data_IF_229098227593
#
_entry.id   IF_229098227593
#
_cell.length_a   1.000
_cell.length_b   1.000
_cell.length_c   1.000
_cell.angle_alpha   90.00
_cell.angle_beta   90.00
_cell.angle_gamma   90.00
#
_symmetry.space_group_name_H-M   'P 1'
#
loop_
_entity.id
_entity.type
_entity.pdbx_description
1 polymer ?
#
# COMPACT_ATOMS: atom_id res chain seq x y z
N UNK A 1 4.72 -12.78 -12.93
CA UNK A 1 4.11 -12.08 -14.08
C UNK A 1 4.95 -10.66 -13.68
N UNK A 2 5.59 -10.18 -14.62
CA UNK A 2 6.21 -9.10 -14.66
C UNK A 2 5.57 -7.69 -14.70
N UNK A 3 5.32 -7.00 -14.14
CA UNK A 3 4.70 -5.85 -14.54
C UNK A 3 5.61 -4.89 -15.40
N UNK A 4 4.76 -4.22 -16.50
CA UNK A 4 5.72 -3.43 -17.39
C UNK A 4 5.71 -1.92 -17.05
N UNK A 5 5.50 -1.81 -16.05
CA UNK A 5 4.55 -0.24 -16.14
C UNK A 5 6.25 0.62 -16.11
N UNK A 6 5.95 1.62 -17.14
CA UNK A 6 6.63 2.93 -17.24
C UNK A 6 6.06 4.20 -16.75
N UNK A 7 6.74 4.42 -15.45
CA UNK A 7 5.57 5.66 -15.16
C UNK A 7 4.17 5.58 -15.17
N UNK A 8 3.67 5.01 -13.75
CA UNK A 8 2.32 4.41 -13.65
C UNK A 8 1.97 5.87 -13.13
N UNK A 9 2.58 7.07 -12.71
CA UNK A 9 2.15 8.18 -11.93
C UNK A 9 2.75 9.19 -12.86
N UNK A 10 2.61 10.64 -13.71
CA UNK A 10 2.87 11.46 -14.44
C UNK A 10 2.09 12.91 -13.86
N UNK A 11 3.17 13.48 -13.18
CA UNK A 11 2.43 15.45 -13.30
C UNK A 11 2.12 16.05 -13.97
N UNK A 12 0.82 16.60 -14.18
CA UNK A 12 0.05 17.51 -14.96
C UNK A 12 -0.06 18.90 -14.26
N UNK A 13 1.07 19.67 -14.25
CA UNK A 13 1.27 21.00 -13.54
C UNK A 13 1.32 20.71 -11.78
N UNK A 14 0.93 21.71 -10.72
CA UNK A 14 0.93 21.72 -9.70
C UNK A 14 0.60 20.50 -8.71
N UNK A 15 -0.74 20.35 -8.73
CA UNK A 15 -1.65 19.69 -8.14
C UNK A 15 -2.54 18.31 -8.86
N UNK A 16 -2.08 17.59 -10.06
CA UNK A 16 -2.41 16.92 -10.98
C UNK A 16 -1.87 15.86 -11.71
N UNK A 17 -2.41 14.43 -12.10
CA UNK A 17 -1.41 13.37 -12.39
C UNK A 17 -2.15 12.85 -12.51
N UNK A 18 -1.11 12.61 -14.35
CA UNK A 18 -2.13 11.40 -15.12
C UNK A 18 -1.68 9.70 -14.53
N UNK A 19 -2.90 9.03 -14.77
CA UNK A 19 -2.62 7.59 -14.30
C UNK A 19 -2.54 6.95 -15.53
N UNK A 20 -1.37 6.52 -15.74
CA UNK A 20 -0.62 5.24 -17.10
C UNK A 20 -0.69 3.94 -15.99
N UNK A 21 -2.18 3.72 -16.17
CA UNK A 21 -1.71 2.20 -15.62
C UNK A 21 -3.07 1.35 -16.73
N UNK A 22 -2.59 0.28 -17.14
CA UNK A 22 -3.70 -0.94 -17.49
C UNK A 22 -5.04 -1.64 -16.52
N UNK A 23 -5.84 -1.93 -17.39
CA UNK A 23 -6.86 -2.34 -17.09
C UNK A 23 -6.70 -3.91 -16.04
N UNK A 24 -5.47 -4.37 -16.51
CA UNK A 24 -4.94 -5.46 -15.47
C UNK A 24 -4.67 -5.00 -13.96
N UNK A 25 -3.72 -4.03 -13.97
CA UNK A 25 -3.07 -3.42 -13.06
C UNK A 25 -4.41 -2.81 -12.08
N UNK A 26 -5.10 -2.09 -12.79
CA UNK A 26 -6.53 -1.75 -12.08
C UNK A 26 -7.16 -2.64 -11.35
N UNK A 27 -7.02 -3.79 -12.29
CA UNK A 27 -7.94 -5.00 -11.07
C UNK A 27 -7.57 -5.49 -10.09
N UNK A 28 -6.41 -5.40 -10.01
CA UNK A 28 -5.44 -5.91 -8.79
C UNK A 28 -5.48 -5.09 -8.13
N UNK A 29 -4.77 -3.63 -8.01
CA UNK A 29 -4.94 -2.79 -7.19
C UNK A 29 -6.34 -2.26 -6.82
N UNK A 30 -7.59 -2.54 -7.21
CA UNK A 30 -9.05 -3.04 -6.50
C UNK A 30 -8.91 -4.06 -5.74
N UNK A 31 -8.66 -5.19 -6.41
CA UNK A 31 -8.90 -6.29 -5.35
C UNK A 31 -8.12 -6.40 -4.09
N UNK A 32 -6.83 -6.40 -4.18
CA UNK A 32 -6.13 -6.09 -2.74
C UNK A 32 -6.17 -4.94 -2.22
N UNK A 33 -7.18 -4.12 -2.41
CA UNK A 33 -7.58 -2.77 -1.91
C UNK A 33 -9.14 -3.30 -0.57
N UNK A 34 -9.72 -3.81 -1.92
CA UNK A 34 -11.05 -4.44 -0.99
C UNK A 34 -10.75 -5.66 -0.21
N UNK A 35 -10.14 -6.62 -0.46
CA UNK A 35 -9.86 -7.29 0.68
C UNK A 35 -9.24 -6.71 2.13
N UNK A 36 -8.45 -6.29 1.52
CA UNK A 36 -7.89 -5.35 2.80
C UNK A 36 -8.76 -4.61 3.52
N UNK A 37 -9.74 -4.21 2.90
CA UNK A 37 -11.23 -3.48 3.72
C UNK A 37 -11.44 -4.27 4.53
N UNK A 38 -12.15 -5.81 3.58
CA UNK A 38 -12.55 -6.77 4.33
C UNK A 38 -11.57 -7.76 5.73
N UNK A 39 -10.61 -7.32 5.87
CA UNK A 39 -8.99 -8.18 6.68
C UNK A 39 -9.43 -6.90 8.04
N UNK A 40 -9.55 -5.04 7.74
CA UNK A 40 -9.38 -4.25 8.79
C UNK A 40 -10.76 -4.61 9.28
N UNK A 41 -12.29 -5.43 8.71
CA UNK A 41 -13.14 -5.43 9.58
C UNK A 41 -13.32 -6.22 10.24
N UNK A 42 -12.25 -7.37 10.12
CA UNK A 42 -12.15 -8.62 10.88
C UNK A 42 -11.48 -8.52 12.07
N UNK A 43 -12.45 -8.80 13.26
CA UNK A 43 -11.15 -8.61 14.83
C UNK A 43 -10.07 -9.71 14.66
N UNK A 44 -10.54 -11.07 14.08
CA UNK A 44 -9.08 -11.89 14.50
C UNK A 44 -8.33 -11.46 13.48
N UNK A 45 -8.24 -10.50 12.63
CA UNK A 45 -7.12 -9.84 11.59
C UNK A 45 -5.87 -9.56 12.40
N UNK A 46 -6.02 -9.42 13.24
CA UNK A 46 -4.71 -8.51 14.57
C UNK A 46 -3.34 -9.10 13.91
N UNK A 47 -2.94 -10.32 13.64
CA UNK A 47 -1.82 -10.96 13.59
C UNK A 47 -1.16 -10.43 12.54
N UNK A 48 -2.10 -10.27 10.87
CA UNK A 48 -1.43 -9.59 9.91
C UNK A 48 -1.61 -7.84 9.85
N UNK A 49 -2.24 -7.49 10.85
CA UNK A 49 -2.12 -6.31 10.63
C UNK A 49 -0.81 -5.42 11.53
N UNK A 50 -0.15 -6.17 11.95
CA UNK A 50 1.45 -5.85 13.24
C UNK A 50 2.03 -5.01 12.57
N UNK A 51 2.46 -5.02 11.54
CA UNK A 51 3.35 -3.98 10.47
C UNK A 51 2.64 -2.79 9.92
N UNK A 52 1.51 -2.98 9.93
CA UNK A 52 0.39 -2.01 9.80
C UNK A 52 0.41 -0.81 10.87
N UNK A 53 0.40 -0.95 12.46
CA UNK A 53 0.56 0.09 13.03
C UNK A 53 2.36 0.40 13.79
N UNK A 54 2.69 1.49 13.41
CA UNK A 54 4.10 1.76 13.76
C UNK A 54 4.35 1.86 15.19
N UNK A 55 5.22 1.07 15.62
CA UNK A 55 6.04 1.11 16.92
C UNK A 55 6.65 2.02 17.33
N UNK A 56 5.92 3.21 17.99
CA UNK A 56 6.40 4.37 18.45
C UNK A 56 7.94 4.28 19.21
N UNK A 57 7.67 3.38 20.25
CA UNK A 57 9.33 2.89 21.41
C UNK A 57 9.66 1.70 20.95
N UNK A 58 10.07 1.24 20.55
CA UNK A 58 10.77 0.15 20.36
C UNK A 58 11.44 -0.16 22.20
N UNK A 59 11.67 0.44 23.14
CA UNK A 59 12.51 0.16 24.36
C UNK A 59 11.79 -0.18 25.08
N UNK A 60 10.26 0.47 25.00
CA UNK A 60 9.00 0.60 26.46
C UNK A 60 7.52 0.68 25.55
N UNK A 61 7.60 -0.75 26.03
CA UNK A 61 6.18 -1.25 25.63
C UNK A 61 4.74 -0.65 26.52
N UNK A 62 5.01 -0.20 27.68
CA UNK A 62 4.08 0.60 28.36
C UNK A 62 4.08 1.62 27.80
N UNK A 63 5.05 2.28 27.03
CA UNK A 63 4.82 4.20 26.73
C UNK A 63 4.23 3.76 25.21
N UNK A 64 4.56 2.26 24.24
CA UNK A 64 4.18 2.49 22.90
C UNK A 64 2.78 1.65 23.25
N UNK A 65 2.15 0.51 24.23
CA UNK A 65 0.91 0.17 24.15
C UNK A 65 -0.13 2.13 24.98
N UNK A 66 0.11 2.92 25.75
CA UNK A 66 -0.36 3.87 25.66
C UNK A 66 -0.51 5.19 24.21
N UNK A 67 0.61 4.84 23.60
CA UNK A 67 0.45 5.81 22.38
C UNK A 67 -0.47 5.09 21.21
N UNK A 68 -0.35 3.79 21.01
CA UNK A 68 -1.11 2.95 20.37
C UNK A 68 -2.35 3.46 20.79
N UNK A 69 -3.01 2.74 22.13
CA UNK A 69 -4.84 3.09 22.71
C UNK A 69 -4.87 5.05 21.76
N UNK A 70 -3.99 5.69 22.05
CA UNK A 70 -4.28 6.87 21.43
C UNK A 70 -4.30 7.02 20.52
N UNK A 71 -3.62 6.85 19.71
CA UNK A 71 -3.79 6.93 17.78
C UNK A 71 -4.34 5.17 17.03
N UNK A 72 -4.24 4.65 17.83
CA UNK A 72 -4.82 3.37 16.59
C UNK A 72 -6.41 3.78 15.66
N UNK A 73 -7.24 4.02 16.37
CA UNK A 73 -8.41 4.43 15.60
C UNK A 73 -8.31 5.22 14.53
N UNK A 74 -7.95 6.51 14.79
CA UNK A 74 -7.50 7.13 14.11
C UNK A 74 -6.57 6.66 12.49
N UNK A 75 -5.57 5.72 12.81
CA UNK A 75 -4.73 5.79 12.42
C UNK A 75 -5.58 4.37 10.85
N UNK A 76 -6.21 3.85 11.84
CA UNK A 76 -7.26 2.73 11.20
C UNK A 76 -8.34 3.16 10.38
N UNK A 77 -8.86 4.26 10.86
CA UNK A 77 -9.54 5.12 10.23
C UNK A 77 -8.94 5.67 9.07
N UNK A 78 -8.00 6.28 9.09
CA UNK A 78 -7.02 7.12 7.93
C UNK A 78 -6.57 5.89 6.77
N UNK A 79 -6.53 5.33 7.09
CA UNK A 79 -6.07 3.92 6.12
C UNK A 79 -6.93 3.59 5.61
N UNK A 80 -8.41 2.97 6.17
CA UNK A 80 -9.75 2.62 5.48
C UNK A 80 -9.75 4.20 4.20
N UNK A 81 -10.13 5.18 4.91
CA UNK A 81 -10.56 6.64 4.08
C UNK A 81 -9.56 6.05 2.83
N UNK A 82 -8.21 6.02 3.14
CA UNK A 82 -7.33 5.73 1.67
C UNK A 82 -7.45 4.93 0.91
N UNK A 83 -8.12 3.87 1.25
CA UNK A 83 -8.37 2.40 0.38
C UNK A 83 -9.88 2.67 -0.19
N UNK A 84 -10.71 2.98 0.41
CA UNK A 84 -12.27 3.49 0.17
C UNK A 84 -11.66 4.66 -1.07
N UNK A 85 -10.98 5.34 -0.84
CA UNK A 85 -10.44 6.63 -2.17
C UNK A 85 -9.45 5.82 -3.16
N UNK A 86 -8.97 4.64 -2.99
CA UNK A 86 -8.13 4.05 -4.31
C UNK A 86 -9.59 3.40 -4.68
N UNK A 87 -10.11 2.68 -4.11
CA UNK A 87 -11.24 2.21 -4.93
C UNK A 87 -12.35 2.85 -5.53
N UNK A 88 -12.57 3.57 -4.98
CA UNK A 88 -13.45 5.14 -5.65
C UNK A 88 -12.59 5.60 -7.19
N UNK A 89 -11.05 5.71 -7.26
CA UNK A 89 -10.32 6.55 -8.13
C UNK A 89 -9.79 5.61 -9.27
N UNK A 90 -9.42 4.59 -8.57
CA UNK A 90 -8.74 3.53 -9.31
C UNK A 90 -9.08 3.09 -10.90
N UNK A 91 -10.29 3.82 -11.78
CA UNK A 91 -10.51 3.79 -12.83
C UNK A 91 -10.36 5.22 -13.61
N UNK A 92 -10.28 6.27 -12.67
CA UNK A 92 -10.05 7.36 -13.09
C UNK A 92 -8.24 7.61 -13.86
N UNK A 93 -8.83 8.46 -14.98
CA UNK A 93 -7.55 8.53 -15.94
C UNK A 93 -6.66 9.68 -14.95
N UNK A 94 -7.04 10.76 -14.48
CA UNK A 94 -6.42 11.99 -13.65
C UNK A 94 -6.76 11.40 -12.33
N UNK A 95 -5.77 12.07 -11.16
CA UNK A 95 -5.94 12.45 -9.74
C UNK A 95 -5.06 13.82 -9.44
N UNK A 96 -6.19 14.23 -8.27
CA UNK A 96 -5.75 15.71 -7.26
C UNK A 96 -4.35 15.14 -6.60
N UNK A 97 -3.57 16.09 -6.19
CA UNK A 97 -2.50 15.62 -4.88
C UNK A 97 -3.29 15.26 -3.99
N UNK A 98 -4.17 15.41 -3.27
CA UNK A 98 -5.18 14.28 -1.87
C UNK A 98 -5.53 13.46 -2.80
N UNK A 99 -5.56 12.74 -3.59
CA UNK A 99 -5.91 11.45 -3.80
C UNK A 99 -4.72 10.52 -4.47
N UNK A 100 -4.12 11.34 -5.11
CA UNK A 100 -2.05 10.63 -5.03
C UNK A 100 -2.08 9.99 -3.52
N UNK A 101 -2.25 11.17 -2.61
CA UNK A 101 -1.64 11.17 -1.18
C UNK A 101 -2.32 9.91 -0.81
N UNK A 102 -3.54 9.52 -0.46
CA UNK A 102 -4.76 8.48 -0.24
C UNK A 102 -4.20 7.13 -0.99
N UNK A 103 -3.80 7.61 -2.50
CA UNK A 103 -3.14 6.43 -2.92
C UNK A 103 -1.63 5.32 -2.54
N UNK A 104 -0.40 6.71 -2.14
CA UNK A 104 0.71 6.15 -1.50
C UNK A 104 0.21 5.73 -0.01
N UNK A 105 -0.70 6.16 1.01
CA UNK A 105 -0.64 5.64 2.12
C UNK A 105 -1.75 4.64 1.50
N UNK A 106 -2.89 4.38 0.88
CA UNK A 106 -3.48 2.97 0.82
C UNK A 106 -2.47 1.91 0.01
N UNK A 107 -1.74 1.61 -0.60
CA UNK A 107 -0.85 0.95 -1.59
C UNK A 107 0.07 0.81 -0.60
N UNK A 108 0.45 1.38 0.10
CA UNK A 108 1.57 1.02 0.97
C UNK A 108 1.17 0.35 2.59
N UNK A 109 -0.13 0.85 2.78
CA UNK A 109 -0.60 -0.13 3.53
C UNK A 109 -0.97 -1.50 3.32
N UNK A 110 -1.30 -2.09 2.22
CA UNK A 110 -1.40 -3.02 1.46
C UNK A 110 -0.36 -3.80 1.65
N UNK A 111 0.89 -3.30 1.25
CA UNK A 111 2.19 -3.52 0.95
C UNK A 111 2.71 -4.61 2.27
N UNK A 112 2.36 -3.24 3.31
CA UNK A 112 2.98 -3.52 4.94
C UNK A 112 2.31 -4.91 5.23
N UNK A 113 0.96 -5.06 4.80
CA UNK A 113 0.03 -6.25 5.23
C UNK A 113 0.55 -7.05 4.16
N UNK A 114 1.02 -7.25 3.41
CA UNK A 114 1.38 -8.72 1.99
C UNK A 114 2.92 -9.11 2.78
N UNK A 115 3.75 -7.99 3.17
CA UNK A 115 5.15 -8.21 3.71
C UNK A 115 4.91 -8.59 4.89
N UNK A 116 4.27 -9.01 5.39
CA UNK A 116 3.87 -9.62 6.78
C UNK A 116 3.47 -10.86 6.39
N UNK A 117 2.43 -11.64 5.88
CA UNK A 117 2.35 -12.77 4.81
C UNK A 117 3.19 -13.04 4.76
N UNK A 118 4.14 -12.35 3.75
CA UNK A 118 5.30 -13.03 3.03
C UNK A 118 6.65 -13.25 4.09
N UNK A 119 6.24 -13.29 4.95
CA UNK A 119 7.64 -12.93 6.30
C UNK A 119 9.01 -12.25 5.25
N UNK A 120 8.45 -10.96 5.02
CA UNK A 120 10.10 -10.25 4.45
C UNK A 120 10.54 -9.93 5.33
N UNK A 121 12.24 -10.08 5.47
CA UNK A 121 12.48 -9.64 6.26
C UNK A 121 13.92 -8.21 5.40
N UNK A 122 14.68 -7.71 5.82
CA UNK A 122 15.19 -6.91 5.17
C UNK A 122 16.84 -7.43 4.65
N UNK A 123 16.73 -8.08 5.22
CA UNK A 123 18.49 -8.98 5.14
C UNK A 123 19.19 -9.90 3.80
N UNK A 124 17.55 -10.67 3.32
CA UNK A 124 17.71 -11.09 1.86
C UNK A 124 16.72 -11.22 1.41
N UNK A 125 16.75 -10.65 -0.30
CA UNK A 125 15.79 -11.32 -1.23
C UNK A 125 15.47 -12.87 -0.94
N UNK A 126 13.96 -13.40 -0.85
CA UNK A 126 13.55 -14.63 -0.99
C UNK A 126 13.81 -15.16 -2.54
N UNK A 127 14.75 -16.50 -2.01
CA UNK A 127 14.91 -17.41 -3.60
C UNK A 127 14.08 -18.26 -3.63
N UNK A 128 12.80 -17.86 -4.50
CA UNK A 128 11.65 -18.49 -5.06
C UNK A 128 11.93 -19.52 -6.30
N UNK A 129 11.26 -20.79 -6.08
CA UNK A 129 11.09 -21.56 -7.08
C UNK A 129 10.07 -20.95 -8.02
N UNK A 130 10.36 -22.06 -9.38
CA UNK A 130 9.12 -21.12 -10.06
C UNK A 130 7.52 -21.77 -9.83
N UNK A 131 7.26 -22.47 -9.27
CA UNK A 131 6.25 -23.09 -8.78
C UNK A 131 6.05 -23.09 -7.03
N UNK A 132 6.54 -22.16 -6.62
CA UNK A 132 6.01 -21.52 -5.52
C UNK A 132 5.37 -21.04 -5.25
N UNK A 133 4.02 -21.61 -4.25
CA UNK A 133 2.58 -20.69 -4.30
C UNK A 133 2.45 -19.47 -3.37
N UNK A 134 4.00 -19.04 -3.47
CA UNK A 134 3.61 -17.35 -3.02
C UNK A 134 3.73 -16.27 -4.05
N UNK A 135 4.52 -16.85 -5.21
CA UNK A 135 4.79 -16.20 -6.33
C UNK A 135 4.19 -15.42 -6.70
N UNK A 136 3.18 -15.58 -6.98
CA UNK A 136 2.04 -14.62 -7.13
C UNK A 136 1.58 -13.70 -6.04
N UNK A 137 1.97 -13.44 -4.67
CA UNK A 137 1.89 -12.62 -3.71
C UNK A 137 2.80 -11.97 -3.60
N UNK A 138 4.31 -12.67 -3.98
CA UNK A 138 5.38 -11.75 -4.46
C UNK A 138 5.55 -10.68 -5.29
N UNK A 139 5.14 -11.42 -6.46
CA UNK A 139 4.89 -10.28 -7.45
C UNK A 139 3.73 -8.98 -7.27
N UNK A 140 2.91 -9.36 -6.68
CA UNK A 140 1.80 -8.30 -6.30
C UNK A 140 2.83 -7.00 -5.13
N UNK A 141 3.60 -7.58 -4.28
CA UNK A 141 4.60 -6.48 -3.39
C UNK A 141 5.29 -5.86 -4.48
N UNK A 142 6.20 -6.81 -5.35
CA UNK A 142 6.84 -6.16 -5.76
C UNK A 142 6.62 -4.50 -6.88
N UNK A 143 5.12 -5.18 -7.66
CA UNK A 143 3.94 -4.36 -8.10
C UNK A 143 3.61 -3.35 -7.33
N UNK A 144 3.22 -3.46 -6.14
CA UNK A 144 2.79 -2.25 -5.22
C UNK A 144 4.18 -1.25 -4.78
N UNK A 145 5.32 -1.76 -4.79
CA UNK A 145 6.45 -0.97 -4.55
C UNK A 145 6.75 -0.08 -5.47
N UNK A 146 6.41 -0.88 -6.86
CA UNK A 146 6.86 -0.22 -8.07
C UNK A 146 5.91 0.97 -8.16
N UNK A 147 5.36 1.08 -8.00
CA UNK A 147 3.63 1.98 -7.83
C UNK A 147 3.88 3.38 -7.01
N UNK A 148 4.26 2.72 -5.39
CA UNK A 148 4.60 3.63 -4.55
C UNK A 148 5.77 4.46 -5.08
N UNK A 149 7.00 3.75 -5.61
CA UNK A 149 8.31 4.39 -5.75
C UNK A 149 7.89 5.82 -6.94
N UNK A 150 6.68 5.16 -7.91
CA UNK A 150 6.56 6.08 -8.69
C UNK A 150 5.22 7.13 -8.32
N UNK A 151 5.12 6.97 -7.44
CA UNK A 151 4.27 8.04 -7.14
C UNK A 151 5.13 9.53 -5.75
N UNK A 152 6.55 8.60 -5.37
CA UNK A 152 7.03 9.42 -4.94
C UNK A 152 7.74 10.27 -5.62
N UNK A 153 8.10 9.64 -6.77
CA UNK A 153 9.41 10.56 -8.07
C UNK A 153 8.24 11.23 -8.54
N UNK A 154 6.78 11.21 -8.69
CA UNK A 154 6.15 12.63 -9.16
C UNK A 154 5.86 13.28 -8.59
N UNK A 155 5.89 12.95 -6.95
CA UNK A 155 5.89 14.40 -6.06
C UNK A 155 6.92 14.97 -5.81
N UNK A 156 8.04 14.84 -5.78
CA UNK A 156 9.00 15.27 -6.06
C UNK A 156 9.83 15.85 -6.96
N UNK A 157 9.52 15.27 -8.56
CA UNK A 157 9.95 15.97 -9.92
C UNK A 157 9.69 17.20 -10.14
N UNK A 158 8.82 17.85 -9.08
CA UNK A 158 8.36 19.63 -9.63
C UNK A 158 9.20 20.51 -9.28
N UNK A 159 10.58 19.81 -8.11
CA UNK A 159 11.82 21.20 -8.14
C UNK A 159 12.40 21.22 -9.61
#
# INVERSE_FOLDING_TARGET
>A
MAFGLRRPFQPKGEDRFIVNIGTRERAVVRAVCEDLLGVLENPDAAPLLRRVYPVAHVDDAAIDSAYQEMVHSDLVSSRRDALERIVATVDSRELDGEQLEAWMIGLNTVRLVLGTRLDVSEDSAPELEPDDPDLPAWAVYEFLGGMIESIVRSSFGTL
#
